data_IF_618971143980
#
_entry.id   IF_618971143980
#
_cell.length_a   1.000
_cell.length_b   1.000
_cell.length_c   1.000
_cell.angle_alpha   90.00
_cell.angle_beta   90.00
_cell.angle_gamma   90.00
#
_symmetry.space_group_name_H-M   'P 1'
#
loop_
_entity.id
_entity.type
_entity.pdbx_description
1 polymer ?
#
# COMPACT_ATOMS: atom_id res chain seq x y z
N UNK A 1 -52.00 16.36 4.14
CA UNK A 1 -50.89 16.66 4.64
C UNK A 1 -50.14 15.67 4.81
N UNK A 2 -49.72 15.72 3.32
CA UNK A 2 -49.17 14.38 3.29
C UNK A 2 -47.47 14.49 3.22
N UNK A 3 -47.33 13.64 4.52
CA UNK A 3 -45.72 13.64 5.24
C UNK A 3 -45.09 12.47 4.20
N UNK A 4 -44.27 12.67 3.13
CA UNK A 4 -43.03 11.71 3.02
C UNK A 4 -42.63 12.12 1.82
N UNK A 5 -41.33 12.76 1.59
CA UNK A 5 -40.06 12.30 1.20
C UNK A 5 -38.89 13.03 1.98
N UNK A 6 -38.51 12.92 2.91
CA UNK A 6 -37.36 12.95 3.76
C UNK A 6 -36.29 12.17 2.36
N UNK A 7 -35.26 12.77 1.76
CA UNK A 7 -34.03 12.26 1.20
C UNK A 7 -33.34 13.10 0.48
N UNK A 8 -33.37 14.23 0.51
CA UNK A 8 -32.70 15.28 -0.32
C UNK A 8 -31.42 16.15 0.49
N UNK A 9 -30.74 15.40 1.79
CA UNK A 9 -29.68 15.91 2.05
C UNK A 9 -28.25 15.25 1.15
N UNK A 10 -28.40 16.11 0.29
CA UNK A 10 -26.66 15.79 -0.40
C UNK A 10 -26.03 16.63 0.48
N UNK A 11 -25.17 16.16 0.98
CA UNK A 11 -23.44 16.77 1.36
C UNK A 11 -23.04 17.06 0.49
N UNK A 12 -22.85 18.46 0.49
CA UNK A 12 -21.88 19.37 1.21
C UNK A 12 -20.43 18.83 0.42
N UNK A 13 -19.53 19.66 -0.48
CA UNK A 13 -18.53 19.69 -0.96
C UNK A 13 -17.12 19.08 -0.88
N UNK A 14 -17.82 17.81 -1.62
CA UNK A 14 -16.89 17.08 -2.06
C UNK A 14 -16.50 16.96 -3.80
N UNK A 15 -15.51 17.68 -3.56
CA UNK A 15 -14.76 17.67 -5.22
C UNK A 15 -14.13 16.26 -5.38
N UNK A 16 -15.20 15.80 -6.86
CA UNK A 16 -15.25 14.57 -7.22
C UNK A 16 -13.34 14.56 -8.01
N UNK A 17 -12.41 13.96 -7.25
CA UNK A 17 -11.18 13.45 -8.35
C UNK A 17 -11.87 12.97 -9.39
N UNK A 18 -11.36 13.70 -10.90
CA UNK A 18 -11.06 13.25 -11.81
C UNK A 18 -9.73 12.47 -12.34
N UNK A 19 -9.96 10.82 -11.95
CA UNK A 19 -8.72 10.13 -12.39
C UNK A 19 -8.29 10.04 -14.02
N UNK A 20 -7.12 10.61 -13.93
CA UNK A 20 -6.88 11.02 -15.61
C UNK A 20 -5.98 9.34 -15.90
N UNK A 21 -6.61 8.41 -17.11
CA UNK A 21 -5.79 7.56 -17.55
C UNK A 21 -4.57 7.61 -17.49
N UNK A 22 -4.27 6.54 -16.44
CA UNK A 22 -2.84 6.11 -16.37
C UNK A 22 -2.19 5.19 -17.54
N UNK A 23 -1.54 6.12 -18.57
CA UNK A 23 -0.86 4.94 -19.66
C UNK A 23 -0.47 3.79 -19.19
N UNK A 24 -0.97 3.04 -19.33
CA UNK A 24 -0.21 0.89 -18.72
C UNK A 24 0.88 0.92 -19.79
N UNK A 25 2.16 1.84 -19.54
CA UNK A 25 3.14 1.42 -20.26
C UNK A 25 3.75 0.07 -19.08
N UNK A 26 3.64 -1.09 -19.16
CA UNK A 26 4.57 -2.03 -19.49
C UNK A 26 4.45 -3.14 -18.18
N UNK A 27 2.57 -2.86 -17.39
CA UNK A 27 2.31 -4.25 -16.52
C UNK A 27 0.95 -4.18 -16.12
N UNK A 28 0.54 -5.57 -16.69
CA UNK A 28 -1.15 -5.41 -16.18
C UNK A 28 -1.20 -5.53 -14.76
N UNK A 29 -1.56 -4.68 -13.74
CA UNK A 29 -1.99 -5.17 -12.54
C UNK A 29 -2.42 -6.77 -12.15
N UNK A 30 -3.49 -7.17 -12.52
CA UNK A 30 -3.55 -8.66 -12.75
C UNK A 30 -2.18 -9.84 -12.55
N UNK A 31 -1.02 -9.51 -13.12
CA UNK A 31 -0.11 -10.24 -13.36
C UNK A 31 0.61 -9.73 -12.89
N UNK A 32 0.25 -8.95 -12.05
CA UNK A 32 1.46 -8.20 -11.07
C UNK A 32 2.05 -8.93 -9.94
N UNK A 33 1.11 -9.76 -9.35
CA UNK A 33 1.41 -10.96 -8.71
C UNK A 33 2.30 -11.88 -9.37
N UNK A 34 2.26 -12.15 -10.29
CA UNK A 34 3.00 -13.37 -11.13
C UNK A 34 4.51 -12.51 -11.45
N UNK A 35 4.80 -11.44 -11.21
CA UNK A 35 6.17 -10.87 -11.13
C UNK A 35 6.51 -10.57 -10.17
N UNK A 36 6.00 -11.12 -9.09
CA UNK A 36 6.83 -11.39 -7.65
C UNK A 36 8.33 -12.42 -8.31
N UNK A 37 9.14 -12.19 -7.67
CA UNK A 37 10.56 -13.05 -7.74
C UNK A 37 10.08 -14.78 -7.37
N UNK A 38 10.53 -15.40 -8.82
CA UNK A 38 9.88 -16.92 -9.07
C UNK A 38 10.56 -17.60 -8.00
N UNK A 39 10.00 -18.34 -6.95
CA UNK A 39 10.59 -19.17 -6.23
C UNK A 39 11.23 -19.04 -4.80
N UNK A 40 11.50 -19.55 -3.59
CA UNK A 40 11.60 -19.37 -2.95
C UNK A 40 13.07 -19.06 -2.60
N UNK A 41 13.46 -18.21 -1.86
CA UNK A 41 14.53 -16.95 -1.26
C UNK A 41 15.65 -18.19 -1.33
N UNK A 42 17.02 -17.91 -2.35
CA UNK A 42 18.15 -18.92 -1.92
C UNK A 42 18.89 -18.25 -0.70
N UNK A 43 19.48 -19.07 0.46
CA UNK A 43 20.01 -18.29 1.36
C UNK A 43 21.26 -17.54 1.18
N UNK A 44 22.19 -18.13 0.28
CA UNK A 44 23.02 -17.40 -0.38
C UNK A 44 23.21 -16.18 -1.19
N UNK A 45 21.38 -15.95 -1.66
CA UNK A 45 21.40 -14.75 -2.61
C UNK A 45 20.88 -13.50 -1.87
N UNK A 46 20.45 -13.79 -0.49
CA UNK A 46 20.43 -12.97 0.64
C UNK A 46 21.07 -11.94 1.15
N UNK A 47 21.31 -10.90 0.96
CA UNK A 47 21.71 -9.48 1.49
C UNK A 47 22.31 -10.26 2.60
N UNK A 48 24.12 -9.83 3.22
CA UNK A 48 24.06 -9.96 4.29
C UNK A 48 23.71 -8.94 5.09
N UNK A 49 23.20 -9.46 6.26
CA UNK A 49 21.80 -8.41 7.45
C UNK A 49 21.91 -7.31 7.31
N UNK A 50 21.14 -6.51 6.59
CA UNK A 50 20.93 -4.85 6.70
C UNK A 50 21.21 -4.19 8.04
N UNK A 51 22.85 -3.16 7.41
CA UNK A 51 22.92 -2.43 8.62
C UNK A 51 24.15 -3.04 9.63
N UNK A 52 24.63 -1.87 10.27
CA UNK A 52 25.67 -2.36 11.11
C UNK A 52 25.35 -2.74 12.55
N UNK A 53 25.95 -3.12 13.44
CA UNK A 53 25.37 -4.29 14.92
C UNK A 53 24.24 -2.89 15.60
N UNK A 54 24.80 -1.65 15.78
CA UNK A 54 24.15 -0.41 16.15
C UNK A 54 23.19 -0.13 16.00
N UNK A 55 22.84 -0.23 14.60
CA UNK A 55 21.25 0.41 14.05
C UNK A 55 20.48 -1.16 14.29
N UNK A 56 21.15 -2.54 14.49
CA UNK A 56 20.28 -3.20 14.97
C UNK A 56 19.59 -3.36 16.11
N UNK A 57 20.40 -2.48 17.36
CA UNK A 57 20.47 -2.66 18.44
C UNK A 57 18.98 -1.53 18.60
N UNK A 58 19.59 -0.20 18.08
CA UNK A 58 18.72 0.89 18.34
C UNK A 58 17.30 0.60 17.81
N UNK A 59 17.32 -0.17 16.66
CA UNK A 59 15.87 -0.89 16.10
C UNK A 59 15.08 -1.81 16.82
N UNK A 60 15.67 -2.34 18.02
CA UNK A 60 15.29 -3.37 18.73
C UNK A 60 14.69 -2.73 19.80
N UNK A 61 15.06 -1.78 20.57
CA UNK A 61 15.01 -0.70 21.87
C UNK A 61 13.64 -0.42 21.15
N UNK A 62 13.85 0.30 19.91
CA UNK A 62 12.51 0.90 19.38
C UNK A 62 11.03 0.28 19.51
N UNK A 63 11.39 -1.38 18.93
CA UNK A 63 9.76 -1.90 18.44
C UNK A 63 10.05 -2.77 20.20
N UNK A 64 10.87 -2.80 21.33
CA UNK A 64 10.64 -3.66 22.15
C UNK A 64 9.74 -2.67 23.10
N UNK A 65 10.14 -1.33 23.01
CA UNK A 65 8.93 -0.46 24.10
C UNK A 65 7.70 0.50 23.35
N UNK A 66 7.06 -0.88 22.57
CA UNK A 66 5.88 -0.29 22.01
C UNK A 66 4.62 -0.91 22.44
#
# INVERSE_FOLDING_TARGET
MDCSKDQQKKTEGEKEFTTQPIKHDGIDPKLAALQAQPGPVIPDKLPAEEGTKEERQARMETLNNK
#
